data_IF_450128749076
#
_entry.id   IF_450128749076
#
_cell.length_a   1.000
_cell.length_b   1.000
_cell.length_c   1.000
_cell.angle_alpha   90.00
_cell.angle_beta   90.00
_cell.angle_gamma   90.00
#
_symmetry.space_group_name_H-M   'P 1'
#
loop_
_entity.id
_entity.type
_entity.pdbx_description
1 polymer ?
#
# COMPACT_ATOMS: atom_id res chain seq x y z
N UNK A 1 -11.63 16.98 -23.56
CA UNK A 1 -10.73 16.92 -22.34
C UNK A 1 -9.76 18.04 -22.70
N UNK A 2 -10.02 18.36 -21.89
CA UNK A 2 -8.41 20.02 -21.70
C UNK A 2 -6.75 19.17 -21.63
N UNK A 3 -6.38 19.86 -22.40
CA UNK A 3 -4.78 19.84 -22.19
C UNK A 3 -4.16 20.87 -21.43
N UNK A 4 -3.59 21.08 -20.17
CA UNK A 4 -2.65 21.86 -19.77
C UNK A 4 -1.03 21.83 -20.03
N UNK A 5 -0.39 22.77 -20.28
CA UNK A 5 0.65 22.81 -19.69
C UNK A 5 1.48 24.20 -19.67
N UNK A 6 2.27 24.37 -18.74
CA UNK A 6 2.78 25.52 -18.08
C UNK A 6 3.27 25.20 -16.58
N UNK A 7 4.25 26.32 -15.97
CA UNK A 7 4.55 26.09 -14.83
C UNK A 7 4.41 25.78 -13.57
N UNK A 8 3.31 26.40 -13.50
CA UNK A 8 2.00 26.53 -12.08
C UNK A 8 0.72 26.55 -12.67
N UNK A 9 -0.61 25.69 -11.90
CA UNK A 9 -2.09 26.02 -11.79
C UNK A 9 -2.55 25.95 -11.19
N UNK A 10 -3.73 26.59 -10.74
CA UNK A 10 -4.88 26.15 -9.79
C UNK A 10 -6.02 26.59 -10.27
N UNK A 11 -7.01 25.45 -10.38
CA UNK A 11 -8.10 25.13 -10.38
C UNK A 11 -9.07 24.63 -9.32
N UNK A 12 -10.02 25.52 -9.05
CA UNK A 12 -11.42 24.53 -8.26
C UNK A 12 -12.31 23.39 -8.81
N UNK A 13 -12.08 23.71 -10.27
CA UNK A 13 -13.41 22.31 -10.56
C UNK A 13 -12.62 21.82 -12.10
N UNK A 14 -12.27 20.57 -12.37
CA UNK A 14 -11.95 19.90 -13.61
C UNK A 14 -12.74 18.67 -13.74
N UNK A 15 -13.41 18.35 -14.80
CA UNK A 15 -13.93 17.54 -15.04
C UNK A 15 -13.34 16.52 -15.71
N UNK A 16 -12.49 16.41 -17.07
CA UNK A 16 -11.57 15.69 -17.51
C UNK A 16 -10.40 16.52 -18.00
N UNK A 17 -9.11 15.69 -17.45
CA UNK A 17 -8.33 16.50 -17.51
C UNK A 17 -6.95 15.93 -18.04
N UNK A 18 -5.81 16.36 -19.35
CA UNK A 18 -4.67 16.08 -19.05
C UNK A 18 -3.27 17.18 -19.04
N UNK A 19 -2.67 16.69 -17.94
CA UNK A 19 -1.73 17.27 -17.70
C UNK A 19 -0.30 17.06 -17.85
N UNK A 20 0.82 17.61 -18.72
CA UNK A 20 2.13 17.45 -18.91
C UNK A 20 3.33 18.70 -18.18
N UNK A 21 4.26 17.98 -16.94
CA UNK A 21 5.11 18.79 -16.83
C UNK A 21 5.04 20.07 -16.38
N UNK A 22 4.70 20.39 -15.13
CA UNK A 22 5.10 21.68 -14.45
C UNK A 22 3.96 21.22 -12.58
N UNK A 23 3.95 22.36 -11.33
CA UNK A 23 2.89 22.05 -10.69
C UNK A 23 1.35 22.43 -10.87
N UNK A 24 0.86 22.07 -10.27
CA UNK A 24 -0.60 21.65 -10.08
C UNK A 24 -1.72 21.90 -8.51
N UNK A 25 -2.07 22.78 -8.87
CA UNK A 25 -2.98 22.61 -7.39
C UNK A 25 -4.49 22.32 -7.66
N UNK A 26 -5.55 21.44 -7.24
CA UNK A 26 -6.51 21.22 -7.66
C UNK A 26 -7.48 20.90 -6.64
N UNK A 27 -9.06 21.51 -6.13
CA UNK A 27 -9.86 21.26 -5.24
C UNK A 27 -10.42 20.21 -5.53
N UNK A 28 -10.87 20.20 -6.87
CA UNK A 28 -12.08 18.67 -7.46
C UNK A 28 -11.83 18.49 -8.67
N UNK A 29 -11.63 17.24 -8.83
CA UNK A 29 -10.84 16.49 -10.12
C UNK A 29 -12.19 15.58 -10.28
N UNK A 30 -13.45 15.36 -11.55
CA UNK A 30 -13.55 14.19 -11.86
C UNK A 30 -12.48 12.48 -12.81
N UNK A 31 -11.75 13.53 -13.85
CA UNK A 31 -10.82 12.43 -14.30
C UNK A 31 -9.59 13.08 -14.31
N UNK A 32 -8.21 12.72 -14.30
CA UNK A 32 -7.19 12.87 -14.50
C UNK A 32 -5.92 12.22 -15.38
N UNK A 33 -5.36 12.47 -15.91
CA UNK A 33 -3.72 11.90 -16.32
C UNK A 33 -2.44 13.12 -16.32
N UNK A 34 -1.66 12.48 -15.66
CA UNK A 34 -0.50 13.31 -15.85
C UNK A 34 0.54 12.72 -15.89
N UNK A 35 1.88 13.58 -16.04
CA UNK A 35 2.86 12.82 -16.27
C UNK A 35 3.87 13.89 -15.95
N UNK A 36 4.73 13.60 -15.33
CA UNK A 36 6.20 14.69 -15.44
C UNK A 36 6.04 15.75 -14.31
N UNK A 37 4.70 15.56 -13.13
CA UNK A 37 4.37 17.40 -12.49
C UNK A 37 4.30 16.78 -11.03
N UNK A 38 4.79 18.02 -10.41
CA UNK A 38 4.45 18.05 -8.65
C UNK A 38 2.89 18.35 -8.79
N UNK A 39 1.91 17.62 -8.01
CA UNK A 39 0.44 17.88 -7.55
C UNK A 39 0.38 17.53 -6.58
N UNK A 40 -0.37 18.77 -6.51
CA UNK A 40 -1.52 18.25 -5.06
C UNK A 40 -3.10 18.37 -5.41
N UNK A 41 -4.16 17.27 -4.82
CA UNK A 41 -5.21 17.26 -5.24
C UNK A 41 -6.13 17.18 -4.01
N UNK A 42 -7.26 17.78 -3.80
CA UNK A 42 -8.10 17.64 -2.71
C UNK A 42 -8.97 16.75 -2.73
N UNK A 43 -9.61 16.54 -3.67
CA UNK A 43 -10.51 15.19 -3.95
C UNK A 43 -10.59 15.19 -5.78
N UNK A 44 -10.22 13.79 -6.15
CA UNK A 44 -10.56 13.12 -7.21
C UNK A 44 -11.11 11.94 -7.05
N UNK A 45 -12.04 11.80 -8.24
CA UNK A 45 -12.71 10.49 -8.12
C UNK A 45 -12.23 9.44 -9.26
N UNK A 46 -11.40 10.00 -9.99
CA UNK A 46 -9.98 9.10 -11.38
C UNK A 46 -9.03 9.83 -11.26
N UNK A 47 -7.50 9.18 -10.99
CA UNK A 47 -6.46 9.58 -11.33
C UNK A 47 -5.08 8.09 -12.12
N UNK A 48 -4.99 8.56 -12.81
CA UNK A 48 -3.54 8.54 -13.24
C UNK A 48 -2.15 9.06 -13.80
N UNK A 49 -1.50 8.63 -12.97
CA UNK A 49 -0.03 9.03 -12.84
C UNK A 49 0.84 8.48 -13.12
N UNK A 50 1.91 8.98 -14.11
CA UNK A 50 3.32 8.69 -14.05
C UNK A 50 4.18 9.99 -14.08
N UNK A 51 5.11 9.47 -13.10
CA UNK A 51 6.38 9.97 -12.73
C UNK A 51 6.59 11.09 -12.38
N UNK A 52 6.42 11.16 -11.27
CA UNK A 52 6.03 12.39 -10.45
C UNK A 52 5.94 12.40 -8.91
N UNK A 53 5.33 13.28 -8.32
CA UNK A 53 5.45 13.43 -6.82
C UNK A 53 3.68 14.15 -6.57
N UNK A 54 3.11 13.42 -5.63
CA UNK A 54 1.42 13.45 -5.44
C UNK A 54 1.04 13.55 -4.40
N UNK A 55 0.53 14.55 -4.00
CA UNK A 55 -0.53 14.40 -2.62
C UNK A 55 -1.78 14.46 -2.97
N UNK A 56 -2.43 13.51 -2.27
CA UNK A 56 -3.99 13.86 -2.90
C UNK A 56 -4.62 13.61 -0.98
N UNK A 57 -5.67 14.27 -0.91
CA UNK A 57 -6.43 14.17 0.03
C UNK A 57 -7.23 13.15 0.23
N UNK A 58 -8.05 12.81 -1.38
CA UNK A 58 -9.27 11.72 -1.58
C UNK A 58 -9.04 11.38 -2.70
N UNK A 59 -9.06 10.29 -2.85
CA UNK A 59 -9.52 9.56 -4.34
C UNK A 59 -10.76 8.15 -3.86
N UNK A 60 -10.94 8.25 -5.11
CA UNK A 60 -11.52 6.86 -5.19
C UNK A 60 -11.12 5.98 -5.92
N UNK A 61 -10.56 6.15 -6.92
CA UNK A 61 -9.61 5.49 -7.68
C UNK A 61 -8.34 5.88 -8.14
N UNK A 62 -7.11 5.71 -7.85
CA UNK A 62 -6.36 5.84 -8.74
C UNK A 62 -4.92 4.66 -8.68
N UNK A 63 -4.30 4.82 -10.20
CA UNK A 63 -3.16 4.11 -10.97
C UNK A 63 -2.14 5.05 -10.95
N UNK A 64 -1.19 4.70 -10.64
CA UNK A 64 -0.04 5.19 -10.26
C UNK A 64 1.66 4.33 -10.86
N UNK A 65 2.45 4.78 -11.55
CA UNK A 65 3.92 4.50 -12.20
C UNK A 65 4.40 5.39 -11.85
N UNK A 66 5.83 4.38 -11.05
CA UNK A 66 6.91 5.56 -10.75
C UNK A 66 7.24 6.88 -10.21
N UNK A 67 6.77 7.22 -9.48
CA UNK A 67 5.97 8.37 -8.22
C UNK A 67 6.55 8.32 -6.55
N UNK A 68 6.56 9.59 -6.05
CA UNK A 68 6.22 9.42 -4.37
C UNK A 68 5.17 9.87 -4.68
N UNK A 69 4.54 9.33 -3.50
CA UNK A 69 3.06 9.73 -3.27
C UNK A 69 2.86 9.65 -2.08
N UNK A 70 1.84 10.58 -1.32
CA UNK A 70 1.09 10.37 -0.22
C UNK A 70 -0.30 11.29 -0.49
N UNK A 71 -0.60 9.83 0.24
CA UNK A 71 -2.61 9.65 0.11
C UNK A 71 -2.98 9.77 1.23
N UNK A 72 -4.24 10.80 1.71
CA UNK A 72 -4.63 10.44 3.26
C UNK A 72 -5.70 9.71 3.27
N UNK A 73 -6.52 9.62 2.15
CA UNK A 73 -7.55 8.63 1.90
C UNK A 73 -7.67 8.17 0.37
N UNK A 74 -7.62 6.94 0.22
CA UNK A 74 -8.35 6.17 -0.96
C UNK A 74 -9.46 5.17 -0.79
N UNK A 75 -10.13 4.66 -1.65
CA UNK A 75 -11.15 3.32 -1.91
C UNK A 75 -9.76 2.30 -2.34
N UNK A 76 -9.76 2.63 -3.48
CA UNK A 76 -8.95 1.87 -4.79
C UNK A 76 -7.29 2.16 -5.35
N UNK A 77 -6.58 1.65 -5.05
CA UNK A 77 -5.13 1.93 -5.83
C UNK A 77 -4.37 0.92 -6.25
N UNK A 78 -3.82 1.29 -7.26
CA UNK A 78 -2.96 0.28 -7.72
C UNK A 78 -1.79 1.18 -8.23
N UNK A 79 -0.52 0.70 -7.62
CA UNK A 79 0.56 1.18 -7.58
C UNK A 79 2.29 0.24 -8.37
N UNK A 80 3.07 1.19 -9.31
CA UNK A 80 3.82 -0.10 -10.15
C UNK A 80 5.09 1.10 -9.37
N UNK A 81 6.10 0.47 -8.75
CA UNK A 81 7.79 1.24 -9.05
C UNK A 81 7.96 2.18 -7.94
N UNK A 82 7.12 2.66 -6.77
CA UNK A 82 7.08 3.78 -5.82
C UNK A 82 7.92 4.04 -4.59
N UNK A 83 7.79 5.07 -4.07
CA UNK A 83 7.38 5.45 -2.56
C UNK A 83 6.10 6.17 -1.89
N UNK A 84 5.26 4.91 -1.23
CA UNK A 84 4.26 5.52 -0.97
C UNK A 84 4.07 5.78 0.66
N UNK A 85 3.55 6.60 1.14
CA UNK A 85 2.97 7.19 1.98
C UNK A 85 1.07 7.13 2.46
N UNK A 86 0.64 6.40 3.00
CA UNK A 86 -0.63 6.14 2.56
C UNK A 86 -1.78 6.16 4.16
N UNK A 87 -2.56 7.02 4.55
CA UNK A 87 -3.05 7.22 6.17
C UNK A 87 -4.01 5.87 5.92
N UNK A 88 -4.95 5.73 5.24
CA UNK A 88 -6.15 5.01 4.93
C UNK A 88 -6.15 4.67 3.33
N UNK A 89 -6.16 3.28 2.89
CA UNK A 89 -6.82 2.38 1.85
C UNK A 89 -8.22 1.39 2.24
N UNK A 90 -8.84 1.23 1.47
CA UNK A 90 -9.98 -0.15 1.86
C UNK A 90 -8.87 -1.04 0.36
N UNK A 91 -8.77 -0.48 -0.62
CA UNK A 91 -8.08 -1.85 -1.21
C UNK A 91 -6.85 -1.23 -1.80
N UNK A 92 -5.57 -1.87 -1.97
CA UNK A 92 -4.58 -1.72 -2.94
C UNK A 92 -3.89 -2.61 -3.47
N UNK A 93 -3.16 -2.96 -4.44
CA UNK A 93 -2.17 -3.75 -4.72
C UNK A 93 -1.19 -2.84 -5.56
N UNK A 94 0.01 -3.23 -5.02
CA UNK A 94 0.88 -2.82 -5.04
C UNK A 94 2.50 -3.52 -5.87
N UNK A 95 3.10 -2.99 -6.53
CA UNK A 95 4.66 -4.29 -7.01
C UNK A 95 5.55 -3.17 -7.10
N UNK A 96 6.99 -3.71 -6.91
CA UNK A 96 8.02 -2.87 -6.43
C UNK A 96 8.12 -1.48 -5.95
N UNK A 97 7.57 -1.40 -4.29
CA UNK A 97 7.88 -0.59 -4.29
C UNK A 97 8.10 -0.28 -2.57
N UNK A 98 8.63 1.12 -2.17
CA UNK A 98 8.64 1.18 -0.15
C UNK A 98 7.33 1.85 0.04
N UNK A 99 6.66 1.26 0.89
CA UNK A 99 5.69 1.59 1.31
C UNK A 99 5.31 1.68 2.95
N UNK A 100 4.39 3.12 3.57
CA UNK A 100 3.92 2.67 4.57
C UNK A 100 2.93 3.29 4.85
N UNK A 101 2.05 2.94 5.81
CA UNK A 101 0.71 2.57 5.74
C UNK A 101 0.51 2.45 7.25
N UNK A 102 -1.16 3.38 7.37
CA UNK A 102 -1.42 3.48 8.64
C UNK A 102 -2.48 2.57 8.59
N UNK A 103 -3.23 2.18 7.70
CA UNK A 103 -4.61 1.47 7.60
C UNK A 103 -4.55 1.23 6.58
N UNK A 104 -4.98 -0.06 6.16
CA UNK A 104 -5.64 -0.92 4.73
C UNK A 104 -6.33 -1.94 5.52
N UNK A 105 -7.64 -1.81 4.79
CA UNK A 105 -8.59 -2.96 4.77
C UNK A 105 -8.00 -4.60 3.90
N UNK A 106 -7.86 -4.14 2.98
CA UNK A 106 -7.22 -5.23 1.74
C UNK A 106 -6.29 -4.53 1.32
N UNK A 107 -5.02 -5.54 1.13
CA UNK A 107 -3.80 -5.37 0.99
C UNK A 107 -2.78 -6.48 -0.19
N UNK A 108 -2.28 -6.28 -1.43
CA UNK A 108 -1.81 -7.23 -2.35
C UNK A 108 -0.60 -6.43 -2.64
N UNK A 109 0.48 -7.73 -2.39
CA UNK A 109 1.88 -6.81 -2.38
C UNK A 109 2.84 -7.78 -3.24
N UNK A 110 3.25 -7.35 -4.04
CA UNK A 110 4.68 -7.81 -4.43
C UNK A 110 5.86 -7.28 -4.98
N UNK A 111 7.14 -7.49 -4.16
CA UNK A 111 8.08 -7.17 -4.78
C UNK A 111 8.38 -5.75 -3.35
N UNK A 112 8.84 -5.88 -2.46
CA UNK A 112 8.39 -4.11 -1.72
C UNK A 112 9.55 -4.39 -0.17
N UNK A 113 9.63 -3.33 0.52
CA UNK A 113 9.94 -2.70 1.39
C UNK A 113 8.58 -2.38 2.60
N UNK A 114 8.01 -3.41 3.06
CA UNK A 114 6.74 -2.68 3.58
C UNK A 114 6.24 -2.04 4.88
N UNK A 115 6.02 -1.14 5.71
CA UNK A 115 5.67 -0.83 7.30
C UNK A 115 4.14 -0.68 6.97
N UNK A 116 3.16 -1.55 8.02
CA UNK A 116 1.77 -1.42 7.89
C UNK A 116 1.86 -1.43 9.55
N UNK A 117 0.95 -0.36 10.07
CA UNK A 117 0.41 -0.19 11.27
C UNK A 117 -0.48 -1.03 11.70
N UNK A 118 -1.56 -1.29 10.52
CA UNK A 118 -3.07 -2.15 11.18
C UNK A 118 -3.36 -2.29 9.39
N UNK A 119 -3.63 -3.93 9.68
CA UNK A 119 -4.48 -4.54 8.34
C UNK A 119 -5.66 -5.23 8.74
N UNK A 120 -6.48 -5.73 8.35
CA UNK A 120 -7.51 -6.80 8.05
C UNK A 120 -7.13 -7.86 7.45
N UNK A 121 -6.84 -7.74 5.86
CA UNK A 121 -6.03 -9.06 5.30
C UNK A 121 -4.64 -8.40 4.42
N UNK A 122 -4.17 -9.21 4.43
CA UNK A 122 -2.64 -8.84 3.48
C UNK A 122 -2.19 -10.00 3.14
N UNK A 123 -2.07 -9.78 1.91
CA UNK A 123 -1.47 -10.85 0.61
C UNK A 123 -0.03 -10.38 0.42
N UNK A 124 1.21 -10.81 0.72
CA UNK A 124 2.64 -10.67 0.74
C UNK A 124 3.67 -11.42 -0.19
N UNK A 125 3.70 -11.39 -1.40
CA UNK A 125 4.63 -11.86 -2.33
C UNK A 125 6.05 -11.10 -2.01
N UNK A 126 7.25 -11.67 -1.86
CA UNK A 126 8.79 -10.84 -1.41
C UNK A 126 8.98 -9.85 -0.99
N UNK A 127 10.13 -9.88 -0.51
CA UNK A 127 10.76 -9.15 0.70
C UNK A 127 10.76 -8.29 1.77
N UNK A 128 11.13 -7.40 2.73
CA UNK A 128 10.81 -7.19 3.77
C UNK A 128 9.37 -6.87 4.56
N UNK A 129 9.58 -7.47 5.63
CA UNK A 129 7.82 -6.93 5.99
C UNK A 129 7.69 -6.33 7.76
N UNK A 130 7.11 -5.40 7.82
CA UNK A 130 7.13 -5.27 9.55
C UNK A 130 5.68 -4.71 9.73
N UNK A 131 4.79 -5.46 10.25
CA UNK A 131 3.65 -5.06 10.74
C UNK A 131 3.18 -5.13 12.11
N UNK A 132 2.48 -4.06 12.97
CA UNK A 132 2.07 -3.96 13.62
C UNK A 132 0.63 -5.02 14.66
N UNK A 133 -0.30 -4.15 13.86
CA UNK A 133 -1.30 -5.54 14.17
C UNK A 133 -2.16 -5.64 12.37
N UNK A 134 -2.62 -6.90 12.16
CA UNK A 134 -3.46 -8.00 11.31
C UNK A 134 -4.15 -8.79 11.81
N UNK A 135 -5.05 -8.93 11.14
CA UNK A 135 -5.94 -9.66 11.08
C UNK A 135 -6.06 -11.46 10.53
N UNK A 136 -5.92 -11.39 9.59
CA UNK A 136 -5.35 -12.22 8.51
C UNK A 136 -4.36 -12.08 7.32
N UNK A 137 -3.20 -12.64 7.80
CA UNK A 137 -1.99 -12.39 6.25
C UNK A 137 -1.48 -13.69 6.22
N UNK A 138 -1.33 -13.87 4.63
CA UNK A 138 -0.52 -14.70 4.15
C UNK A 138 0.54 -13.97 3.28
N UNK A 139 1.92 -14.92 3.77
CA UNK A 139 3.27 -13.85 3.14
C UNK A 139 4.07 -15.18 2.45
N UNK A 140 4.47 -14.72 1.35
CA UNK A 140 5.16 -15.60 0.58
C UNK A 140 6.73 -14.81 0.85
N UNK A 141 7.85 -14.92 1.54
CA UNK A 141 9.25 -14.05 0.98
C UNK A 141 10.13 -14.37 1.94
N UNK A 142 11.17 -13.51 1.73
CA UNK A 142 12.31 -13.54 2.88
C UNK A 142 12.90 -13.54 4.08
N UNK A 143 11.73 -11.96 4.88
CA UNK A 143 12.06 -11.54 6.32
C UNK A 143 10.88 -11.45 6.92
N UNK A 144 9.92 -11.56 7.88
CA UNK A 144 8.63 -11.01 8.33
C UNK A 144 8.87 -10.80 9.68
N UNK A 145 8.49 -9.63 10.11
CA UNK A 145 8.32 -8.97 11.35
C UNK A 145 6.61 -8.66 11.71
N UNK A 146 5.86 -9.26 13.04
CA UNK A 146 4.83 -9.03 13.69
C UNK A 146 4.78 -8.73 14.57
N UNK A 147 4.03 -7.88 15.44
CA UNK A 147 3.63 -7.92 16.89
C UNK A 147 2.76 -8.25 17.12
N UNK A 148 1.36 -8.40 16.40
CA UNK A 148 0.32 -9.05 16.87
C UNK A 148 -0.74 -9.52 15.35
N UNK A 149 -1.12 -11.15 15.33
CA UNK A 149 -1.71 -10.94 14.23
C UNK A 149 -2.81 -12.03 14.85
N UNK A 150 -3.88 -12.11 14.35
CA UNK A 150 -4.88 -12.86 14.66
C UNK A 150 -4.66 -14.53 13.76
N UNK A 151 -4.40 -14.26 12.42
CA UNK A 151 -4.16 -15.65 11.61
C UNK A 151 -3.12 -15.31 10.83
N UNK A 152 -2.56 -16.37 10.47
CA UNK A 152 -1.42 -16.27 9.82
C UNK A 152 -0.92 -17.30 8.88
N UNK A 153 -0.11 -17.43 7.60
CA UNK A 153 0.31 -18.37 6.80
C UNK A 153 1.44 -17.62 6.01
N UNK A 154 2.86 -18.11 6.36
CA UNK A 154 3.76 -17.94 6.23
C UNK A 154 4.60 -18.91 5.38
N UNK A 155 5.08 -18.36 4.38
CA UNK A 155 5.87 -19.67 3.31
C UNK A 155 7.74 -18.98 3.14
N UNK A 156 8.89 -19.09 3.34
CA UNK A 156 10.04 -18.70 3.50
C UNK A 156 10.62 -18.65 4.97
N UNK A 157 12.03 -17.69 4.68
CA UNK A 157 13.03 -17.62 5.36
C UNK A 157 13.28 -17.41 6.45
N UNK A 158 12.73 -16.48 6.90
CA UNK A 158 12.79 -16.10 8.41
C UNK A 158 11.51 -14.94 9.19
N UNK A 159 11.12 -15.52 9.78
CA UNK A 159 10.01 -14.68 10.84
C UNK A 159 9.84 -14.58 11.95
N UNK A 160 9.70 -13.57 12.46
CA UNK A 160 9.96 -12.89 14.27
C UNK A 160 7.99 -12.53 14.25
N UNK A 161 7.43 -13.28 15.34
CA UNK A 161 6.12 -12.98 15.91
C UNK A 161 6.11 -12.39 17.16
N UNK A 162 5.50 -11.79 17.96
CA UNK A 162 5.47 -11.09 19.20
C UNK A 162 4.32 -12.13 19.62
N UNK A 163 3.10 -12.08 18.92
CA UNK A 163 1.44 -12.44 18.96
C UNK A 163 1.10 -13.15 18.12
N UNK A 164 0.56 -14.28 18.21
CA UNK A 164 -0.45 -14.49 17.23
C UNK A 164 -1.39 -15.43 17.77
N UNK A 165 -2.47 -15.53 17.28
CA UNK A 165 -3.26 -16.60 17.52
C UNK A 165 -3.18 -17.75 17.11
N UNK A 166 -3.62 -17.82 15.84
CA UNK A 166 -2.97 -19.16 14.78
C UNK A 166 -2.15 -18.96 14.22
N UNK A 167 -1.52 -19.54 14.11
CA UNK A 167 -0.05 -20.15 12.76
C UNK A 167 0.10 -21.09 11.93
N UNK A 168 0.53 -21.05 10.92
CA UNK A 168 0.98 -21.84 9.80
C UNK A 168 1.50 -21.70 9.44
N UNK A 169 3.64 -22.53 9.37
CA UNK A 169 4.66 -22.33 8.90
C UNK A 169 5.52 -22.88 7.93
N UNK A 170 5.74 -22.78 6.68
CA UNK A 170 6.28 -23.45 5.84
C UNK A 170 8.37 -23.31 5.61
N UNK A 171 8.87 -22.80 6.74
CA UNK A 171 10.45 -22.54 6.94
C UNK A 171 10.46 -21.92 8.00
N UNK A 172 12.30 -21.75 8.23
CA UNK A 172 12.93 -21.17 9.76
C UNK A 172 12.15 -20.59 9.98
N UNK A 173 11.95 -20.24 11.96
CA UNK A 173 11.53 -19.91 12.77
C UNK A 173 12.05 -19.18 14.17
N UNK A 174 12.13 -17.82 14.48
CA UNK A 174 12.48 -17.50 15.62
C UNK A 174 11.84 -16.85 16.21
N UNK A 175 10.82 -17.78 17.70
CA UNK A 175 10.01 -16.75 18.00
C UNK A 175 9.84 -16.52 19.56
N UNK A 176 9.32 -15.34 20.00
CA UNK A 176 9.24 -14.88 21.17
C UNK A 176 8.07 -14.96 21.65
N UNK A 177 7.31 -16.34 21.95
CA UNK A 177 5.90 -16.08 21.91
C UNK A 177 5.66 -15.88 23.47
N UNK A 178 4.57 -14.47 23.73
CA UNK A 178 4.02 -14.27 24.67
C UNK A 178 1.90 -14.28 24.80
N UNK A 179 1.59 -15.54 24.45
CA UNK A 179 -0.17 -15.88 24.42
C UNK A 179 -0.34 -17.42 24.14
N UNK A 180 -1.74 -17.60 24.35
CA UNK A 180 -2.06 -18.73 24.65
C UNK A 180 -2.34 -19.60 23.60
N UNK A 181 -1.61 -20.94 23.94
CA UNK A 181 -1.38 -22.15 22.73
C UNK A 181 -3.08 -22.98 22.61
N UNK A 182 -3.06 -23.16 21.27
CA UNK A 182 -3.69 -24.00 20.58
C UNK A 182 -2.37 -25.03 19.95
N UNK A 183 -2.31 -25.74 20.25
CA UNK A 183 -1.79 -27.29 19.58
C UNK A 183 -2.39 -28.07 19.00
N UNK A 184 -2.63 -27.92 17.36
CA UNK A 184 -3.03 -29.21 17.04
C UNK A 184 -1.88 -29.33 16.07
N UNK A 185 -1.25 -30.65 15.97
CA UNK A 185 0.17 -30.95 15.76
C UNK A 185 -0.41 -31.94 14.26
N UNK A 186 0.27 -31.52 13.64
CA UNK A 186 1.14 -33.08 12.57
C UNK A 186 1.78 -32.77 11.91
N UNK A 187 2.78 -33.60 12.29
CA UNK A 187 4.00 -34.07 11.30
C UNK A 187 3.76 -34.83 10.18
N UNK A 188 4.18 -35.01 9.12
CA UNK A 188 4.52 -35.38 8.07
C UNK A 188 5.48 -35.36 7.02
N UNK A 189 6.34 -36.25 6.86
CA UNK A 189 7.25 -36.43 5.91
C UNK A 189 8.63 -35.57 5.50
#
# INVERSE_FOLDING_TARGET
MQKVGGASLHENRAAKQKVGGASLHENRAAMQKVGGASLHVNRAAMQQVGGASLHVNRAAMQQVGGASLHVNRAAMQQVGGASLHENRAAMQQVGGASLHENRAAMQQVGGASLHVNRAAMQQVGGASLHVNRAAMQQVGGASLHVNRAAMQQVGGASLHVNRAARQQIGGTLSEKRIGAQESSGRSSA
#
